data_IF_086002864642
#
_entry.id   IF_086002864642
#
_cell.length_a   1.000
_cell.length_b   1.000
_cell.length_c   1.000
_cell.angle_alpha   90.00
_cell.angle_beta   90.00
_cell.angle_gamma   90.00
#
_symmetry.space_group_name_H-M   'P 1'
#
loop_
_entity.id
_entity.type
_entity.pdbx_description
1 polymer ?
#
# COMPACT_ATOMS: atom_id res chain seq x y z
N UNK A 1 46.81 13.31 1.06
CA UNK A 1 45.79 11.87 1.07
C UNK A 1 45.30 11.83 2.26
N UNK A 2 44.40 11.83 3.67
CA UNK A 2 43.64 12.11 3.85
C UNK A 2 42.55 12.56 3.74
N UNK A 3 42.24 14.05 3.23
CA UNK A 3 41.20 14.93 2.92
C UNK A 3 40.11 14.17 2.26
N UNK A 4 41.03 13.81 0.71
CA UNK A 4 40.51 12.67 -0.45
C UNK A 4 39.71 11.82 0.19
N UNK A 5 39.91 10.82 1.47
CA UNK A 5 39.42 10.00 1.72
C UNK A 5 38.29 9.87 2.39
N UNK A 6 38.27 10.87 3.10
CA UNK A 6 37.01 11.75 3.68
C UNK A 6 35.82 11.97 3.40
N UNK A 7 36.23 12.30 1.45
CA UNK A 7 35.30 12.87 0.61
C UNK A 7 34.71 11.60 0.05
N UNK A 8 35.50 10.27 -0.22
CA UNK A 8 34.87 9.12 -1.06
C UNK A 8 34.61 8.05 0.12
N UNK A 9 34.66 8.29 1.37
CA UNK A 9 33.59 7.90 2.06
C UNK A 9 31.66 8.50 2.47
N UNK A 10 31.90 9.56 1.92
CA UNK A 10 30.58 10.82 2.14
C UNK A 10 30.05 10.19 0.77
N UNK A 11 30.38 9.85 -0.24
CA UNK A 11 29.59 9.65 -1.49
C UNK A 11 29.41 8.23 -1.81
N UNK A 12 29.68 7.63 -0.72
CA UNK A 12 29.68 6.25 -0.97
C UNK A 12 28.23 5.66 0.22
N UNK A 13 27.81 6.55 1.44
CA UNK A 13 27.19 6.91 2.22
C UNK A 13 25.53 6.86 1.56
N UNK A 14 25.58 7.92 0.05
CA UNK A 14 24.35 8.71 -0.29
C UNK A 14 24.15 7.75 -1.13
N UNK A 15 24.31 6.37 -1.93
CA UNK A 15 24.18 5.16 -2.28
C UNK A 15 22.99 4.27 -1.91
N UNK A 16 22.88 4.28 -0.44
CA UNK A 16 22.85 3.27 0.67
C UNK A 16 20.89 3.75 1.04
N UNK A 17 20.94 4.78 0.50
CA UNK A 17 19.60 5.34 0.92
C UNK A 17 18.32 5.45 -0.49
N UNK A 18 18.57 4.68 -1.30
CA UNK A 18 17.68 4.74 -2.68
C UNK A 18 17.54 3.30 -2.82
N UNK A 19 17.07 2.04 -2.09
CA UNK A 19 16.21 1.32 -1.95
C UNK A 19 14.87 2.01 -1.64
N UNK A 20 14.26 2.61 -2.52
CA UNK A 20 12.54 2.67 -2.63
C UNK A 20 12.34 1.40 -3.43
N UNK A 21 11.88 0.64 -2.29
CA UNK A 21 11.58 -1.03 -2.86
C UNK A 21 9.81 -0.11 -3.25
N UNK A 22 9.67 -0.28 -4.68
CA UNK A 22 8.25 -0.08 -5.23
C UNK A 22 7.70 -1.03 -4.55
N UNK A 23 7.20 -1.32 -3.36
CA UNK A 23 5.71 -1.64 -2.39
C UNK A 23 5.07 -1.78 -3.88
N UNK A 24 4.91 -3.39 -4.37
CA UNK A 24 3.68 -3.56 -5.10
C UNK A 24 2.81 -4.00 -3.97
N UNK A 25 1.84 -2.50 -4.17
CA UNK A 25 0.44 -2.30 -3.23
C UNK A 25 -0.06 -3.31 -2.95
N UNK A 26 0.25 -4.35 -1.94
CA UNK A 26 -0.05 -5.46 -1.51
C UNK A 26 -0.72 -4.77 0.15
N UNK A 27 -2.03 -5.11 0.08
CA UNK A 27 -3.12 -5.01 1.18
C UNK A 27 -2.97 -6.18 2.18
N UNK A 28 -3.44 -6.04 3.37
CA UNK A 28 -3.59 -6.88 4.25
C UNK A 28 -4.86 -8.03 3.92
N UNK A 29 -4.32 -9.32 3.84
CA UNK A 29 -5.45 -10.36 3.98
C UNK A 29 -6.64 -10.16 4.47
N UNK A 30 -8.24 -9.70 3.90
CA UNK A 30 -9.45 -9.63 5.15
C UNK A 30 -9.60 -8.35 5.42
N UNK A 31 -8.64 -7.16 4.96
CA UNK A 31 -9.00 -5.81 4.97
C UNK A 31 -9.97 -5.12 4.09
N UNK A 32 -10.79 -4.84 4.76
CA UNK A 32 -11.64 -4.07 3.62
C UNK A 32 -12.37 -2.55 3.77
N UNK A 33 -11.95 -1.66 2.50
CA UNK A 33 -12.63 -0.32 2.74
C UNK A 33 -13.34 -0.16 1.83
N UNK A 34 -14.41 1.41 1.60
CA UNK A 34 -15.12 1.46 0.80
C UNK A 34 -14.63 1.93 -0.25
N UNK A 35 -15.23 1.93 -1.14
CA UNK A 35 -15.19 2.77 -2.80
C UNK A 35 -15.32 4.35 -2.31
N UNK A 36 -14.81 5.02 -2.84
CA UNK A 36 -15.06 6.62 -2.71
C UNK A 36 -15.61 7.01 -3.74
N UNK A 37 -15.89 6.38 -4.62
CA UNK A 37 -17.10 7.03 -5.88
C UNK A 37 -18.73 6.02 -5.71
N UNK A 38 -18.91 5.20 -5.18
CA UNK A 38 -20.08 4.10 -4.67
C UNK A 38 -19.97 3.73 -3.80
N UNK A 39 -21.29 3.97 -2.89
CA UNK A 39 -21.39 3.51 -1.21
C UNK A 39 -21.97 1.68 -1.63
N UNK A 40 -22.28 1.86 -2.96
CA UNK A 40 -22.79 0.35 -2.83
C UNK A 40 -21.79 -0.46 -3.57
N UNK A 41 -20.37 -0.29 -3.28
CA UNK A 41 -19.19 -0.67 -3.99
C UNK A 41 -17.90 -0.60 -2.60
N UNK A 42 -17.32 -1.68 -2.23
CA UNK A 42 -16.25 -1.89 -1.72
C UNK A 42 -15.08 -2.74 -1.50
N UNK A 43 -13.60 -2.41 -1.46
CA UNK A 43 -13.16 -3.43 -1.84
C UNK A 43 -12.52 -4.26 -0.52
N UNK A 44 -12.20 -5.48 -0.89
CA UNK A 44 -11.78 -6.03 -0.02
C UNK A 44 -10.40 -7.11 -0.41
N UNK A 45 -9.46 -6.76 0.42
CA UNK A 45 -7.96 -7.38 0.00
C UNK A 45 -8.14 -9.50 0.06
N UNK A 46 -8.23 -10.07 -1.17
CA UNK A 46 -8.22 -11.19 -1.36
C UNK A 46 -7.09 -11.74 -1.22
N UNK A 47 -6.69 -13.22 -1.31
CA UNK A 47 -5.51 -13.97 -1.35
C UNK A 47 -4.60 -13.51 -2.16
N UNK A 48 -3.63 -13.39 -1.70
CA UNK A 48 -2.26 -12.98 -2.86
C UNK A 48 -2.12 -11.42 -2.47
N UNK A 49 -2.99 -10.79 -1.51
CA UNK A 49 -2.72 -9.32 -0.83
C UNK A 49 -3.19 -8.28 -2.06
N UNK A 50 -3.85 -8.98 -3.13
CA UNK A 50 -4.66 -8.06 -4.02
C UNK A 50 -6.09 -7.46 -3.59
N UNK A 51 -6.56 -6.40 -3.95
CA UNK A 51 -7.84 -5.54 -3.64
C UNK A 51 -8.75 -6.19 -5.12
N UNK A 52 -9.98 -6.22 -4.50
CA UNK A 52 -11.30 -7.01 -5.22
C UNK A 52 -12.04 -5.97 -5.25
N UNK A 53 -12.58 -5.19 -5.90
CA UNK A 53 -14.05 -4.35 -6.05
C UNK A 53 -15.33 -5.70 -5.66
N UNK A 54 -16.17 -5.42 -5.01
CA UNK A 54 -17.05 -6.08 -4.18
C UNK A 54 -18.63 -4.96 -4.12
N UNK A 55 -19.76 -5.20 -4.54
CA UNK A 55 -20.81 -4.71 -4.80
C UNK A 55 -21.66 -5.47 -3.47
N UNK A 56 -22.42 -4.47 -2.59
CA UNK A 56 -23.35 -5.05 -1.96
C UNK A 56 -24.42 -5.63 -2.44
N UNK A 57 -25.10 -6.12 -1.28
CA UNK A 57 -26.81 -6.64 -1.73
C UNK A 57 -27.16 -5.52 -2.01
N UNK A 58 -28.75 -6.35 -2.77
CA UNK A 58 -30.07 -4.67 -3.23
C UNK A 58 -29.91 -3.76 -2.31
N UNK A 59 -30.56 -2.66 -2.02
CA UNK A 59 -30.95 -2.08 -0.71
C UNK A 59 -29.72 -1.64 0.04
N UNK A 60 -28.35 -2.36 0.03
CA UNK A 60 -27.50 -2.02 1.27
C UNK A 60 -26.16 -1.32 0.78
N UNK A 61 -25.36 -0.31 1.39
CA UNK A 61 -24.37 -0.20 1.67
C UNK A 61 -23.27 -0.71 2.38
N UNK A 62 -21.90 -0.11 2.02
CA UNK A 62 -20.59 -0.77 3.03
C UNK A 62 -20.58 -0.02 3.89
N UNK A 63 -20.19 -0.50 5.21
CA UNK A 63 -20.10 -0.04 6.18
C UNK A 63 -18.91 -0.19 7.09
N UNK A 64 -17.95 0.66 7.04
CA UNK A 64 -16.33 0.26 7.37
C UNK A 64 -16.30 0.50 9.17
N UNK A 65 -17.58 0.81 9.84
CA UNK A 65 -17.04 0.28 11.21
C UNK A 65 -17.80 -1.28 11.49
N UNK A 66 -18.27 -1.38 10.70
CA UNK A 66 -19.00 -3.30 10.90
C UNK A 66 -18.11 -4.25 10.05
N UNK A 67 -17.40 -3.45 8.89
CA UNK A 67 -16.46 -4.06 7.63
C UNK A 67 -17.60 -5.02 6.70
N UNK A 68 -19.04 -4.62 6.93
CA UNK A 68 -19.83 -5.65 5.94
C UNK A 68 -20.74 -4.63 5.55
#
# INVERSE_FOLDING_TARGET
MHFIYQALSALAASFLFSSATAATAYCRVGQAWPDSSDCHNFYECASGGAPVLKTCGPGTAYCPTTGV
#
